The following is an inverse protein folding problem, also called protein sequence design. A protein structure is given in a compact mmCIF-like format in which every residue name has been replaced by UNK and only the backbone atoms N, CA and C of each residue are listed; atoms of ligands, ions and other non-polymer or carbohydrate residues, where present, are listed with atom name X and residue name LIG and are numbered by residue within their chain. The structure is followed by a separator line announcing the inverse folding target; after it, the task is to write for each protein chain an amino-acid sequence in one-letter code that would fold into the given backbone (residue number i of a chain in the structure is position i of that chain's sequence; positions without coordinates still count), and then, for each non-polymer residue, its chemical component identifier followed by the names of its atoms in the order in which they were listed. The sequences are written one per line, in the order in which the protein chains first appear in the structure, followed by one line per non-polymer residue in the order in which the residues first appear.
data_IF_469033285334
#
_entry.id   IF_469033285334
#
_cell.length_a   1.000
_cell.length_b   1.000
_cell.length_c   1.000
_cell.angle_alpha   90.00
_cell.angle_beta   90.00
_cell.angle_gamma   90.00
#
_symmetry.space_group_name_H-M   'P 1'
#
loop_
_entity.id
_entity.type
_entity.pdbx_description
1 polymer ?
#
# COMPACT_ATOMS: atom_id res chain seq x y z
N UNK A 1 -26.87 10.83 2.81
CA UNK A 1 -25.61 10.85 4.12
C UNK A 1 -24.54 9.34 3.08
N UNK A 2 -23.68 9.28 2.62
CA UNK A 2 -23.01 8.53 1.50
C UNK A 2 -22.16 7.72 3.15
N UNK A 3 -22.43 6.68 3.15
CA UNK A 3 -22.06 6.07 4.40
C UNK A 3 -19.93 5.89 4.13
N UNK A 4 -19.50 5.98 5.08
CA UNK A 4 -18.24 5.63 4.68
C UNK A 4 -17.68 4.16 4.69
N UNK A 5 -17.13 3.69 3.75
CA UNK A 5 -16.97 2.58 2.97
C UNK A 5 -15.91 1.99 4.18
N UNK A 6 -15.85 1.31 4.58
CA UNK A 6 -14.82 0.18 5.72
C UNK A 6 -15.20 -1.19 5.86
N UNK A 7 -14.21 -1.53 4.94
CA UNK A 7 -13.86 -3.22 4.84
C UNK A 7 -13.07 -3.95 6.24
N UNK A 8 -13.37 -4.70 6.95
CA UNK A 8 -13.00 -5.27 8.06
C UNK A 8 -12.30 -6.31 7.72
N UNK A 9 -10.89 -6.82 8.15
CA UNK A 9 -9.98 -7.63 7.91
C UNK A 9 -10.52 -8.83 8.19
N UNK A 10 -10.48 -10.10 7.82
CA UNK A 10 -10.20 -11.15 7.82
C UNK A 10 -8.99 -11.94 7.41
N UNK A 11 -8.39 -12.76 8.21
CA UNK A 11 -7.04 -13.34 8.27
C UNK A 11 -5.98 -12.15 8.26
N UNK A 12 -5.09 -12.52 7.16
CA UNK A 12 -3.73 -11.83 7.10
C UNK A 12 -3.70 -10.76 6.19
N UNK A 13 -5.12 -10.34 5.33
CA UNK A 13 -5.17 -10.01 3.74
C UNK A 13 -5.09 -8.24 3.84
N UNK A 14 -4.10 -7.71 4.62
CA UNK A 14 -4.09 -6.41 4.97
C UNK A 14 -4.64 -5.53 3.95
N UNK A 15 -3.44 -5.81 2.92
CA UNK A 15 -2.86 -4.79 1.42
C UNK A 15 -4.44 -4.95 0.89
N UNK A 16 -5.27 -5.87 0.82
CA UNK A 16 -6.91 -5.85 0.48
C UNK A 16 -7.69 -4.62 0.52
N UNK A 17 -7.78 -4.90 1.99
CA UNK A 17 -8.46 -4.11 3.13
C UNK A 17 -7.93 -2.79 2.58
N UNK A 18 -7.11 -2.96 3.24
CA UNK A 18 -5.78 -1.28 2.65
C UNK A 18 -6.73 -0.57 1.37
N UNK A 19 -6.20 -1.24 0.30
CA UNK A 19 -6.39 -0.75 -1.10
C UNK A 19 -8.02 -0.33 -1.11
N UNK A 20 -9.17 -1.13 -0.26
CA UNK A 20 -10.33 -1.13 -0.80
C UNK A 20 -11.07 0.24 0.10
N UNK A 21 -10.38 0.39 0.86
CA UNK A 21 -11.42 1.06 1.97
C UNK A 21 -10.41 2.69 1.58
N UNK A 22 -9.10 2.36 1.39
CA UNK A 22 -8.34 3.38 0.42
C UNK A 22 -9.35 4.02 -0.69
N UNK A 23 -10.02 3.27 -1.71
CA UNK A 23 -10.36 3.60 -2.70
C UNK A 23 -12.07 3.52 -2.77
N UNK A 24 -12.81 3.25 -1.24
CA UNK A 24 -13.61 3.82 -1.12
C UNK A 24 -14.93 2.32 -1.51
N UNK A 25 -14.28 1.17 -1.86
CA UNK A 25 -15.60 0.29 -2.27
C UNK A 25 -14.41 -1.03 -2.42
N UNK A 26 -15.10 -2.45 -2.78
CA UNK A 26 -14.54 -3.40 -2.71
C UNK A 26 -14.17 -3.49 -4.34
N UNK A 27 -12.98 -3.21 -4.79
CA UNK A 27 -12.14 -2.64 -6.10
C UNK A 27 -11.12 -3.83 -6.28
N UNK A 28 -10.39 -4.61 -5.58
CA UNK A 28 -9.63 -5.63 -5.03
C UNK A 28 -10.27 -6.62 -4.29
N UNK A 29 -9.74 -8.12 -4.78
CA UNK A 29 -9.76 -9.08 -4.00
C UNK A 29 -8.25 -9.87 -3.88
N UNK A 30 -8.49 -10.94 -3.02
CA UNK A 30 -7.01 -11.47 -2.70
C UNK A 30 -6.55 -12.29 -4.54
N UNK A 31 -7.52 -12.17 -4.80
CA UNK A 31 -6.96 -13.21 -6.46
C UNK A 31 -6.23 -12.71 -7.03
N UNK A 32 -7.02 -11.25 -6.70
CA UNK A 32 -6.24 -9.53 -7.91
C UNK A 32 -5.09 -9.36 -7.62
N UNK A 33 -4.80 -9.46 -6.42
CA UNK A 33 -3.30 -9.07 -5.75
C UNK A 33 -2.61 -10.19 -5.86
N UNK A 34 -2.99 -11.49 -5.59
CA UNK A 34 -2.18 -12.53 -6.30
C UNK A 34 -1.54 -12.51 -7.39
N UNK A 35 -2.61 -11.86 -8.57
CA UNK A 35 -2.34 -11.77 -9.89
C UNK A 35 -0.88 -11.06 -10.30
N UNK A 36 -0.89 -9.61 -9.88
CA UNK A 36 -0.20 -8.62 -9.96
C UNK A 36 0.92 -9.36 -9.17
N UNK A 37 0.86 -9.65 -8.22
CA UNK A 37 2.05 -10.42 -7.63
C UNK A 37 2.99 -11.26 -8.26
N UNK A 38 2.93 -12.19 -8.88
CA UNK A 38 2.59 -12.89 -9.67
C UNK A 38 3.84 -12.44 -11.10
N UNK A 39 3.07 -11.24 -11.35
CA UNK A 39 3.40 -10.46 -12.82
C UNK A 39 4.54 -10.17 -12.22
N UNK A 40 4.41 -9.44 -11.43
CA UNK A 40 6.29 -8.54 -10.88
C UNK A 40 6.67 -9.80 -10.76
N UNK A 41 6.73 -10.61 -10.15
CA UNK A 41 8.00 -12.11 -9.97
C UNK A 41 8.54 -12.36 -11.22
N UNK A 42 7.87 -12.52 -12.44
CA UNK A 42 7.53 -13.10 -13.43
C UNK A 42 8.72 -11.66 -14.14
N UNK A 43 8.15 -10.78 -14.35
CA UNK A 43 9.38 -9.14 -15.01
C UNK A 43 10.32 -9.29 -13.89
N UNK A 44 10.50 -9.44 -12.74
CA UNK A 44 12.31 -9.31 -12.19
C UNK A 44 12.98 -10.65 -12.45
N UNK A 45 12.13 -11.64 -12.78
CA UNK A 45 12.65 -13.28 -13.45
C UNK A 45 13.18 -12.95 -14.70
N UNK A 46 12.51 -12.10 -15.40
CA UNK A 46 12.79 -11.62 -16.71
C UNK A 46 14.34 -11.02 -16.82
N UNK A 47 13.80 -9.73 -16.12
CA UNK A 47 14.70 -8.88 -15.91
C UNK A 47 16.61 -9.55 -15.44
N UNK A 48 16.20 -10.12 -14.03
CA UNK A 48 17.50 -11.06 -13.87
C UNK A 48 17.98 -12.34 -15.09
N UNK A 49 17.27 -12.78 -16.25
CA UNK A 49 17.40 -12.99 -17.19
C UNK A 49 18.67 -12.45 -18.10
N UNK A 50 18.73 -10.75 -18.21
CA UNK A 50 19.15 -10.38 -19.20
C UNK A 50 20.64 -10.04 -19.13
N UNK A 51 20.69 -10.46 -17.22
CA UNK A 51 22.00 -10.65 -16.61
C UNK A 51 22.68 -11.89 -16.68
N UNK A 52 22.49 -12.99 -17.52
CA UNK A 52 22.61 -14.03 -17.78
C UNK A 52 22.36 -15.60 -17.41
N UNK A 53 21.51 -16.03 -18.32
CA UNK A 53 20.72 -17.02 -17.18
C UNK A 53 21.31 -18.23 -16.95
N UNK A 54 22.70 -18.30 -16.83
CA UNK A 54 23.53 -19.18 -16.43
C UNK A 54 24.04 -18.66 -14.69
N UNK A 55 24.29 -17.20 -14.70
CA UNK A 55 24.52 -16.92 -13.93
C UNK A 55 24.18 -18.05 -12.19
N UNK A 56 25.26 -17.42 -11.41
CA UNK A 56 24.53 -18.37 -9.67
C UNK A 56 23.68 -17.13 -9.74
N UNK A 57 23.55 -15.80 -9.72
CA UNK A 57 22.40 -15.08 -8.87
C UNK A 57 20.85 -15.41 -10.08
N UNK A 58 21.13 -15.79 -10.82
CA UNK A 58 20.10 -15.87 -11.38
C UNK A 58 19.39 -17.34 -10.93
N UNK A 59 20.21 -18.67 -10.69
CA UNK A 59 19.31 -19.60 -9.87
C UNK A 59 19.73 -19.72 -8.66
N UNK A 60 19.51 -18.72 -8.23
CA UNK A 60 20.29 -18.18 -6.25
C UNK A 60 18.67 -17.81 -6.35
N UNK A 61 18.07 -17.12 -7.45
CA UNK A 61 16.73 -16.20 -7.96
C UNK A 61 15.63 -17.52 -7.94
N UNK A 62 15.80 -18.07 -8.95
CA UNK A 62 14.90 -18.93 -9.31
C UNK A 62 14.61 -19.48 -7.78
N UNK A 63 15.62 -19.98 -6.50
CA UNK A 63 15.05 -20.72 -5.91
C UNK A 63 14.39 -20.46 -4.63
N UNK A 64 14.81 -18.84 -4.68
CA UNK A 64 13.75 -18.23 -3.36
C UNK A 64 11.90 -18.05 -3.11
N UNK A 65 10.83 -18.17 -2.76
CA UNK A 65 9.86 -18.29 -2.80
C UNK A 65 9.71 -16.12 -3.35
N UNK A 66 8.53 -16.22 -3.82
CA UNK A 66 7.95 -14.76 -4.40
C UNK A 66 8.19 -13.83 -3.18
N UNK A 67 9.14 -12.20 -3.69
CA UNK A 67 9.12 -11.36 -2.54
C UNK A 67 7.89 -10.71 -2.67
N UNK A 68 6.97 -10.54 -3.28
CA UNK A 68 5.84 -9.84 -3.75
C UNK A 68 4.53 -10.63 -2.88
N UNK A 69 4.61 -11.68 -2.64
CA UNK A 69 3.45 -12.55 -1.66
C UNK A 69 4.27 -13.61 -0.59
N UNK A 70 3.54 -14.03 0.47
CA UNK A 70 4.09 -14.99 1.58
C UNK A 70 3.39 -15.71 1.44
N UNK A 71 3.45 -17.08 2.38
CA UNK A 71 2.29 -18.04 2.66
C UNK A 71 0.83 -17.62 3.20
N UNK A 72 1.46 -16.17 4.52
CA UNK A 72 0.54 -15.95 5.30
C UNK A 72 -0.74 -15.14 3.89
N UNK A 73 -0.25 -14.61 3.20
CA UNK A 73 -1.30 -13.77 2.57
C UNK A 73 -0.94 -12.35 2.61
N UNK A 74 0.46 -11.47 3.14
CA UNK A 74 0.91 -10.12 3.69
C UNK A 74 1.88 -10.36 1.65
N UNK A 75 1.37 -8.50 1.45
CA UNK A 75 2.00 -8.52 -0.10
C UNK A 75 2.87 -7.11 -0.14
N UNK A 76 3.50 -7.26 -0.56
CA UNK A 76 4.67 -6.32 -0.61
C UNK A 76 3.96 -4.84 -1.10
N UNK A 77 5.07 -3.89 -0.77
CA UNK A 77 4.82 -2.38 -1.42
C UNK A 77 4.62 -2.63 -3.13
N UNK A 78 5.15 -3.03 -3.67
CA UNK A 78 5.15 -3.33 -4.76
C UNK A 78 3.97 -3.53 -6.06
N UNK A 79 3.19 -4.73 -4.81
CA UNK A 79 1.98 -5.70 -5.49
C UNK A 79 1.12 -3.85 -5.04
N UNK A 80 1.15 -3.27 -4.35
CA UNK A 80 0.25 -1.75 -3.63
C UNK A 80 0.54 -0.84 -4.59
N UNK A 81 1.58 -0.61 -4.89
CA UNK A 81 2.29 0.43 -5.99
C UNK A 81 1.42 0.56 -7.12
N UNK A 82 1.44 -1.12 -7.46
CA UNK A 82 0.70 -1.21 -9.09
C UNK A 82 -0.24 -1.43 -9.45
N UNK A 83 -1.41 -2.05 -7.99
CA UNK A 83 -2.75 -1.84 -8.24
C UNK A 83 -3.35 -0.76 -8.25
N UNK A 84 -2.71 0.45 -7.53
CA UNK A 84 -2.81 1.50 -8.03
C UNK A 84 -2.43 2.49 -8.89
N UNK A 85 -1.47 2.02 -9.65
CA UNK A 85 -1.37 2.44 -11.05
C UNK A 85 -2.28 2.09 -11.63
N UNK A 86 -3.10 1.39 -11.79
CA UNK A 86 -4.48 1.13 -12.26
C UNK A 86 -5.19 2.46 -12.81
N UNK A 87 -5.24 2.85 -11.37
CA UNK A 87 -5.99 4.25 -11.43
C UNK A 87 -5.35 5.15 -11.67
N UNK A 88 -4.37 5.35 -12.28
CA UNK A 88 -3.82 6.66 -11.72
C UNK A 88 -3.43 7.39 -10.58
N UNK A 89 -2.94 6.68 -9.81
CA UNK A 89 -2.80 6.59 -8.50
C UNK A 89 -1.17 6.50 -8.35
N UNK A 90 -0.33 7.16 -7.52
CA UNK A 90 1.23 7.45 -7.55
C UNK A 90 1.15 7.36 -6.02
N UNK A 91 2.19 6.60 -5.94
CA UNK A 91 2.46 5.95 -4.26
C UNK A 91 4.12 6.90 -4.65
N UNK A 92 4.18 7.49 -3.03
CA UNK A 92 5.26 8.54 -2.93
C UNK A 92 5.49 8.66 -1.75
N UNK A 93 6.84 7.95 -1.12
CA UNK A 93 7.58 7.52 -0.08
C UNK A 93 7.75 9.13 0.82
N UNK A 94 6.84 9.27 2.20
CA UNK A 94 6.73 10.41 2.92
C UNK A 94 7.91 10.81 3.42
N UNK A 95 9.08 10.28 3.68
CA UNK A 95 10.34 10.59 4.14
C UNK A 95 11.13 10.76 2.59
N UNK A 96 10.52 10.46 1.28
CA UNK A 96 11.55 10.43 0.45
C UNK A 96 12.18 12.38 0.15
N UNK A 97 12.82 12.65 -0.44
CA UNK A 97 13.54 13.80 -0.98
C UNK A 97 13.14 14.78 -1.63
N UNK A 98 12.64 13.52 -2.68
CA UNK A 98 11.23 14.10 -3.04
C UNK A 98 10.01 14.94 -2.80
N UNK A 99 9.27 14.03 -1.80
CA UNK A 99 8.10 14.31 -1.11
C UNK A 99 8.83 15.48 -0.27
N UNK A 100 9.86 15.67 0.26
CA UNK A 100 9.92 16.82 0.60
C UNK A 100 10.05 18.44 -0.14
N UNK A 101 11.16 17.61 -0.94
CA UNK A 101 11.36 18.56 -1.79
C UNK A 101 10.27 19.33 -2.75
N UNK A 102 9.11 18.84 -2.68
CA UNK A 102 7.85 19.21 -2.71
C UNK A 102 7.09 20.47 -2.29
N UNK A 103 7.59 20.57 -1.15
CA UNK A 103 6.99 21.47 0.30
C UNK A 103 5.31 21.29 0.32
N UNK A 104 5.05 20.27 0.52
CA UNK A 104 3.76 19.72 0.46
C UNK A 104 2.92 19.07 1.85
N UNK A 105 1.91 20.17 2.32
CA UNK A 105 1.76 20.34 3.61
C UNK A 105 0.71 19.00 3.58
N UNK A 106 0.97 18.28 4.63
CA UNK A 106 0.49 16.82 4.54
C UNK A 106 -1.40 17.15 4.80
N UNK A 107 -1.62 17.73 5.46
CA UNK A 107 -3.11 17.88 5.50
C UNK A 107 -3.49 18.23 4.49
N UNK A 108 -3.28 18.78 3.21
CA UNK A 108 -3.50 18.92 2.15
C UNK A 108 -3.89 17.77 0.85
N UNK A 109 -2.89 16.06 1.43
CA UNK A 109 -3.49 15.30 0.59
C UNK A 109 -4.42 14.78 1.13
N UNK A 110 -5.30 13.63 0.18
CA UNK A 110 -6.30 13.13 -0.14
C UNK A 110 -6.36 11.97 1.16
N UNK A 111 -5.42 10.96 0.71
CA UNK A 111 -4.86 9.74 1.58
C UNK A 111 -3.39 9.44 1.84
N UNK A 112 -3.15 8.60 3.04
CA UNK A 112 -1.85 7.83 3.05
C UNK A 112 -2.21 6.70 3.18
N UNK A 113 -1.02 5.17 2.54
CA UNK A 113 -1.31 3.95 3.15
C UNK A 113 -0.04 4.00 4.13
N UNK A 114 -0.14 3.39 5.65
CA UNK A 114 0.66 3.49 6.35
C UNK A 114 0.94 1.69 6.57
N UNK A 115 2.38 0.93 6.81
CA UNK A 115 2.49 0.30 7.26
C UNK A 115 3.19 0.03 8.72
N UNK A 116 2.51 -0.21 9.44
CA UNK A 116 3.48 -0.79 10.97
C UNK A 116 3.29 -1.76 11.14
N UNK A 117 4.53 -2.68 11.69
CA UNK A 117 5.17 -4.17 11.75
C UNK A 117 3.92 -4.55 11.08
N UNK A 118 4.38 -4.96 9.88
CA UNK A 118 3.92 -5.77 8.83
C UNK A 118 2.49 -5.65 8.39
N UNK A 119 2.07 -4.41 8.91
CA UNK A 119 0.23 -4.32 8.90
C UNK A 119 -0.02 -2.96 7.75
N UNK A 120 -0.61 -3.48 6.72
CA UNK A 120 -1.07 -2.49 5.72
C UNK A 120 -2.44 -1.59 6.24
N UNK A 121 -3.06 -0.21 6.51
CA UNK A 121 -3.68 0.34 6.65
C UNK A 121 -3.49 1.91 5.59
N UNK A 122 -5.18 2.32 5.97
CA UNK A 122 -5.74 3.46 4.87
C UNK A 122 -5.77 4.50 6.31
N UNK A 123 -4.78 5.65 6.06
CA UNK A 123 -5.70 7.01 6.78
C UNK A 123 -6.04 8.04 5.01
N UNK A 124 -7.15 8.06 5.43
CA UNK A 124 -8.05 8.94 3.87
C UNK A 124 -8.91 10.20 4.42
N UNK A 125 -8.77 11.40 3.96
CA UNK A 125 -9.40 12.57 4.32
C UNK A 125 -10.75 12.47 3.10
N UNK A 126 -11.85 12.51 4.31
CA UNK A 126 -13.43 12.34 3.59
C UNK A 126 -13.79 13.70 3.84
N UNK A 127 -13.97 14.10 3.11
CA UNK A 127 -14.76 15.57 3.11
C UNK A 127 -13.97 16.43 3.50
N UNK A 128 -14.23 17.18 4.91
CA UNK A 128 -13.01 18.14 5.62
C UNK A 128 -12.27 17.40 7.08
N UNK A 129 -12.53 16.15 6.73
CA UNK A 129 -12.03 15.14 7.92
C UNK A 129 -10.87 13.95 7.80
N UNK A 130 -10.43 13.34 8.61
CA UNK A 130 -9.52 12.51 8.08
C UNK A 130 -9.95 11.69 9.02
N UNK A 131 -9.55 10.01 8.51
CA UNK A 131 -10.55 9.25 8.47
C UNK A 131 -9.38 7.94 9.18
N UNK A 132 -8.84 7.25 9.80
CA UNK A 132 -8.22 6.26 9.98
C UNK A 132 -9.17 4.85 9.57
N UNK A 133 -8.80 3.99 8.67
CA UNK A 133 -9.72 3.41 8.31
C UNK A 133 -8.91 2.25 7.72
N UNK A 134 -8.09 1.42 9.26
CA UNK A 134 -7.60 0.53 9.37
C UNK A 134 -8.69 -0.47 9.66
N UNK A 135 -7.86 -1.85 8.88
CA UNK A 135 -9.12 -2.82 9.17
C UNK A 135 -9.23 -3.57 9.77
N UNK A 136 -8.43 -3.62 10.68
CA UNK A 136 -8.69 -4.32 12.17
C UNK A 136 -9.77 -3.77 13.27
N UNK A 137 -9.92 -1.96 12.56
CA UNK A 137 -10.96 -1.75 13.80
C UNK A 137 -12.22 -2.17 13.45
N UNK A 138 -12.89 -1.78 14.41
CA UNK A 138 -14.67 -2.27 14.56
C UNK A 138 -15.26 -1.17 13.31
N UNK A 139 -14.65 0.06 12.99
CA UNK A 139 -14.89 0.96 11.89
C UNK A 139 -14.35 2.29 11.65
N UNK A 140 -14.61 3.12 10.77
CA UNK A 140 -14.04 4.31 10.64
C UNK A 140 -14.00 5.37 12.22
N UNK A 141 -12.28 5.61 12.43
CA UNK A 141 -12.23 6.55 13.27
C UNK A 141 -11.84 7.82 12.93
N UNK A 142 -12.18 8.73 13.69
CA UNK A 142 -12.23 10.10 13.19
C UNK A 142 -11.07 10.19 14.17
N UNK A 143 -9.91 11.34 12.53
CA UNK A 143 -8.56 11.32 13.19
C UNK A 143 -8.53 13.07 13.54
N UNK A 144 -7.93 14.00 14.22
CA UNK A 144 -7.98 15.38 14.30
C UNK A 144 -6.45 15.61 13.08
N UNK A 145 -6.52 16.83 12.85
CA UNK A 145 -4.82 17.28 12.32
C UNK A 145 -3.89 17.39 12.92
N UNK A 146 -4.53 17.61 14.10
CA UNK A 146 -3.06 17.46 15.23
C UNK A 146 -3.01 16.13 15.55
N UNK A 147 -3.15 15.59 15.59
CA UNK A 147 -2.82 14.01 15.66
C UNK A 147 -2.83 13.16 14.65
N UNK A 148 -2.90 13.31 13.20
CA UNK A 148 -2.38 12.93 11.91
C UNK A 148 -0.98 13.08 12.49
N UNK A 149 -0.90 14.49 12.30
CA UNK A 149 1.16 14.84 12.66
C UNK A 149 1.45 13.55 13.15
N UNK A 150 0.84 13.61 14.27
CA UNK A 150 1.85 12.77 15.38
C UNK A 150 2.20 11.53 14.88
N UNK A 151 0.72 10.84 14.30
CA UNK A 151 0.47 10.07 13.71
C UNK A 151 1.52 9.61 12.85
N UNK A 152 1.45 10.65 12.35
CA UNK A 152 2.85 10.85 10.34
C UNK A 152 3.67 10.39 11.11
N UNK A 153 4.30 10.92 12.45
CA UNK A 153 5.41 11.04 13.10
C UNK A 153 6.42 9.51 13.66
N UNK A 154 5.12 8.96 14.33
CA UNK A 154 5.29 7.90 15.01
C UNK A 154 5.68 6.33 13.84
N UNK A 155 5.05 6.39 12.34
CA UNK A 155 4.95 5.17 11.79
C UNK A 155 6.13 5.03 11.02
N UNK A 156 7.01 4.09 11.19
CA UNK A 156 7.87 4.00 10.31
C UNK A 156 8.58 4.21 8.96
N UNK A 157 7.36 3.60 8.08
CA UNK A 157 7.33 2.87 6.74
C UNK A 157 5.74 3.67 6.37
N UNK A 158 5.98 5.33 6.34
CA UNK A 158 4.55 5.70 5.41
C UNK A 158 4.91 6.14 4.26
N UNK A 159 3.62 5.69 3.35
CA UNK A 159 3.81 6.11 1.77
C UNK A 159 2.44 7.14 1.72
N UNK A 160 2.89 8.45 1.02
CA UNK A 160 1.67 8.98 0.59
C UNK A 160 1.21 8.76 -0.85
N UNK A 161 -0.04 9.06 -1.07
CA UNK A 161 -0.33 8.74 -2.35
C UNK A 161 -0.85 9.77 -3.10
N UNK A 162 -0.32 10.04 -4.31
CA UNK A 162 -0.66 11.42 -4.92
C UNK A 162 -1.47 11.70 -5.96
N UNK A 163 -2.03 11.91 -6.33
CA UNK A 163 -3.16 11.88 -7.66
C UNK A 163 -2.89 12.86 -8.55
N UNK A 164 -2.80 12.86 -9.45
CA UNK A 164 -1.71 14.31 -10.30
C UNK A 164 -2.98 15.04 -10.93
#
# INVERSE_FOLDING_TARGET
MDSIFHEKQEGSLCAQHCLNNLLQGEYFTPVDLSSIAHQLDEEERMRMAEGGMGSEEYRTFLQQPSGNMDDSGFFSIQVISNALRVWGLELILFNSREYQSLMINPINEKAFICNYKEHWFTIRKLGQQWFNLNSLLTGPELISDTYLALFLAQTITQVSIFCP
#
